data_IF_170617713141
#
_entry.id   IF_170617713141
#
_cell.length_a   1.000
_cell.length_b   1.000
_cell.length_c   1.000
_cell.angle_alpha   90.00
_cell.angle_beta   90.00
_cell.angle_gamma   90.00
#
_symmetry.space_group_name_H-M   'P 1'
#
loop_
_entity.id
_entity.type
_entity.pdbx_description
1 polymer ?
#
# COMPACT_ATOMS: atom_id res chain seq x y z
N UNK A 1 17.44 8.53 18.97
CA UNK A 1 18.19 8.81 18.21
C UNK A 1 18.13 9.09 16.63
N UNK A 2 18.28 10.39 16.67
CA UNK A 2 18.49 10.26 14.86
C UNK A 2 19.78 10.08 14.53
N UNK A 3 20.16 8.52 13.73
CA UNK A 3 21.08 8.41 13.09
C UNK A 3 21.27 8.44 11.50
N UNK A 4 21.85 9.88 11.58
CA UNK A 4 22.18 10.47 10.10
C UNK A 4 23.81 9.66 9.59
N UNK A 5 24.04 8.48 8.91
CA UNK A 5 24.59 8.22 8.27
C UNK A 5 24.56 8.37 6.67
N UNK A 6 24.96 9.69 6.14
CA UNK A 6 25.29 9.70 4.84
C UNK A 6 24.32 9.27 3.77
N UNK A 7 22.90 9.33 4.25
CA UNK A 7 22.21 8.22 3.51
C UNK A 7 20.65 8.64 3.07
N UNK A 8 20.39 8.10 1.97
CA UNK A 8 18.93 8.37 1.90
C UNK A 8 17.56 8.36 2.43
N UNK A 9 17.12 9.38 2.93
CA UNK A 9 15.97 9.67 3.61
C UNK A 9 14.79 8.80 3.07
N UNK A 10 14.08 7.88 3.37
CA UNK A 10 13.09 7.05 3.18
C UNK A 10 12.22 6.95 4.60
N UNK A 11 10.95 7.29 3.84
CA UNK A 11 9.78 7.22 4.75
C UNK A 11 8.84 5.74 4.60
N UNK A 12 8.34 4.91 5.81
CA UNK A 12 7.47 3.96 5.08
C UNK A 12 6.25 4.52 5.70
N UNK A 13 5.30 3.31 4.79
CA UNK A 13 3.65 3.91 5.03
C UNK A 13 3.29 3.08 4.77
N UNK A 14 1.88 2.49 5.27
CA UNK A 14 1.05 1.13 5.52
C UNK A 14 -0.71 1.70 5.18
N UNK A 15 -1.18 1.46 4.34
CA UNK A 15 -2.44 1.72 3.59
C UNK A 15 -3.20 0.28 3.50
N UNK A 16 -4.52 0.97 4.15
CA UNK A 16 -5.51 -0.21 4.27
C UNK A 16 -7.12 0.02 3.48
N UNK A 17 -7.45 -0.38 2.41
CA UNK A 17 -8.38 -0.02 1.50
C UNK A 17 -9.51 -1.05 1.37
N UNK A 18 -10.52 -0.70 2.37
CA UNK A 18 -11.94 -1.58 2.12
C UNK A 18 -12.37 -1.79 0.99
N UNK A 19 -13.18 -3.36 0.78
CA UNK A 19 -13.34 -3.62 -0.94
C UNK A 19 -14.32 -2.69 -0.71
N UNK A 20 -14.35 -2.69 -2.62
CA UNK A 20 -15.52 -1.51 -3.24
C UNK A 20 -14.76 0.09 -3.00
N UNK A 21 -13.68 0.25 -2.42
CA UNK A 21 -13.08 1.58 -1.98
C UNK A 21 -11.68 1.82 -3.05
N UNK A 22 -11.48 2.54 -2.80
CA UNK A 22 -9.88 3.13 -3.73
C UNK A 22 -9.32 3.93 -2.61
N UNK A 23 -8.01 3.98 -2.90
CA UNK A 23 -7.05 4.98 -2.14
C UNK A 23 -5.95 5.38 -2.38
N UNK A 24 -5.31 6.42 -2.20
CA UNK A 24 -4.24 6.82 -2.87
C UNK A 24 -3.21 6.85 -1.90
N UNK A 25 -1.99 6.11 -2.53
CA UNK A 25 -0.75 6.30 -1.90
C UNK A 25 -0.10 7.95 -2.62
N UNK A 26 0.71 7.93 -1.64
CA UNK A 26 1.83 9.39 -1.87
C UNK A 26 2.51 9.80 -0.91
N UNK A 27 3.68 9.77 -2.15
CA UNK A 27 4.94 10.45 -1.23
C UNK A 27 4.88 11.89 -0.90
N UNK A 28 5.63 12.39 0.16
CA UNK A 28 5.32 14.08 0.62
C UNK A 28 5.84 15.14 -0.64
N UNK A 29 6.06 15.93 -0.76
CA UNK A 29 5.88 16.59 -1.91
C UNK A 29 7.81 17.37 -2.17
N UNK A 30 7.90 17.50 -2.84
CA UNK A 30 9.24 17.86 -3.59
C UNK A 30 10.04 19.68 -2.96
N UNK A 31 9.17 20.18 -2.06
CA UNK A 31 9.42 21.34 -1.97
C UNK A 31 10.54 21.57 -0.67
N UNK A 32 11.11 20.92 0.04
CA UNK A 32 12.21 20.62 0.95
C UNK A 32 13.67 20.75 0.68
N UNK A 33 13.98 20.00 -0.20
CA UNK A 33 15.36 19.29 -1.19
C UNK A 33 14.70 18.65 -2.42
N UNK A 34 15.94 18.75 -2.94
CA UNK A 34 16.33 18.06 -4.31
C UNK A 34 15.93 16.61 -4.12
N UNK A 35 14.50 16.18 -3.63
CA UNK A 35 14.49 14.85 -4.23
C UNK A 35 12.97 14.30 -4.10
N UNK A 36 12.91 13.70 -5.71
CA UNK A 36 12.17 13.28 -6.19
C UNK A 36 12.07 11.75 -5.53
N UNK A 37 10.99 11.57 -4.81
CA UNK A 37 10.55 11.01 -4.17
C UNK A 37 9.81 9.72 -5.03
N UNK A 38 10.43 8.10 -4.43
CA UNK A 38 9.37 7.12 -5.46
C UNK A 38 9.04 6.12 -3.93
N UNK A 39 7.20 5.95 -4.62
CA UNK A 39 7.63 4.62 -4.04
C UNK A 39 7.57 3.51 -4.10
N UNK A 40 7.87 2.61 -3.55
CA UNK A 40 8.69 1.07 -3.31
C UNK A 40 8.11 0.03 -2.21
N UNK A 41 6.63 -0.71 -2.90
CA UNK A 41 6.15 -1.40 -2.47
C UNK A 41 6.74 -2.27 -1.91
N UNK A 42 6.91 -2.89 -0.69
CA UNK A 42 7.42 -3.98 0.30
C UNK A 42 6.95 -5.21 0.46
N UNK A 43 5.46 -4.56 0.81
CA UNK A 43 4.74 -6.02 0.66
C UNK A 43 2.95 -5.16 0.62
N UNK A 44 2.23 -6.45 -0.15
CA UNK A 44 0.96 -6.38 -0.72
C UNK A 44 -0.15 -6.99 -0.23
N UNK A 45 -1.13 -7.71 0.23
CA UNK A 45 -1.91 -8.41 0.59
C UNK A 45 -3.35 -8.05 0.20
N UNK A 46 -4.34 -9.39 -0.41
CA UNK A 46 -5.82 -8.77 -0.58
C UNK A 46 -6.26 -10.00 0.19
N UNK A 47 -6.99 -9.47 0.90
CA UNK A 47 -7.63 -10.79 1.81
C UNK A 47 -7.92 -10.27 3.71
N UNK A 48 -8.69 -10.61 3.95
CA UNK A 48 -9.01 -10.84 5.35
C UNK A 48 -7.70 -11.27 6.26
N UNK A 49 -7.17 -10.32 6.97
CA UNK A 49 -6.19 -11.33 7.59
C UNK A 49 -6.82 -10.69 9.18
N UNK A 50 -7.51 -10.36 9.80
CA UNK A 50 -7.86 -9.76 10.90
C UNK A 50 -9.71 -9.17 11.37
N UNK A 51 -10.27 -9.62 12.25
CA UNK A 51 -11.64 -9.52 12.47
C UNK A 51 -12.02 -7.73 12.61
N UNK A 52 -11.37 -6.85 12.76
CA UNK A 52 -11.24 -5.48 13.13
C UNK A 52 -10.87 -4.50 12.29
N UNK A 53 -9.97 -4.75 11.04
CA UNK A 53 -10.00 -4.08 9.67
C UNK A 53 -11.31 -4.57 8.70
N UNK A 54 -11.28 -3.12 8.71
CA UNK A 54 -12.61 -3.38 7.47
C UNK A 54 -13.99 -4.53 8.35
N UNK A 55 -14.54 -3.75 9.27
CA UNK A 55 -15.30 -4.55 9.80
C UNK A 55 -16.59 -5.21 9.45
N UNK A 56 -16.99 -4.19 8.13
CA UNK A 56 -18.17 -4.67 7.87
C UNK A 56 -17.83 -6.00 7.26
N UNK A 57 -19.53 -6.75 7.15
CA UNK A 57 -20.02 -8.19 5.88
C UNK A 57 -19.37 -9.40 7.36
N UNK A 58 -19.55 -10.31 7.35
CA UNK A 58 -19.35 -11.80 8.18
C UNK A 58 -17.82 -11.78 8.20
N UNK A 59 -17.72 -12.46 9.60
CA UNK A 59 -16.69 -12.33 9.92
C UNK A 59 -15.36 -13.64 9.78
N UNK A 60 -15.61 -14.03 8.45
CA UNK A 60 -15.08 -15.27 8.36
C UNK A 60 -13.83 -15.32 8.01
N UNK A 61 -12.83 -15.78 8.95
CA UNK A 61 -11.22 -15.49 8.52
C UNK A 61 -10.65 -16.46 7.46
N UNK A 62 -10.92 -16.35 5.82
CA UNK A 62 -9.66 -17.02 5.11
C UNK A 62 -10.36 -16.36 3.62
N UNK A 63 -9.39 -15.88 3.10
CA UNK A 63 -9.55 -15.67 1.41
C UNK A 63 -7.86 -14.75 0.94
N UNK A 64 -7.49 -15.25 0.46
CA UNK A 64 -5.93 -14.77 -0.20
C UNK A 64 -6.27 -14.74 -1.16
N UNK A 65 -6.12 -13.53 -2.11
CA UNK A 65 -6.22 -13.66 -3.49
C UNK A 65 -4.80 -13.20 -4.54
N UNK A 66 -4.61 -14.01 -4.67
CA UNK A 66 -3.07 -14.26 -5.41
C UNK A 66 -2.36 -13.45 -6.44
N UNK A 67 -3.79 -12.32 -7.26
CA UNK A 67 -3.43 -11.80 -8.28
C UNK A 67 -3.55 -10.00 -8.01
N UNK A 68 -3.61 -9.51 -6.98
CA UNK A 68 -3.83 -8.62 -6.65
C UNK A 68 -2.32 -8.10 -6.09
N UNK A 69 -1.68 -8.43 -5.51
CA UNK A 69 -0.35 -8.23 -4.70
C UNK A 69 0.90 -7.47 -5.97
N UNK A 70 0.57 -8.43 -6.87
CA UNK A 70 1.64 -8.15 -8.45
C UNK A 70 0.61 -6.63 -9.10
N UNK A 71 -0.32 -6.58 -8.89
CA UNK A 71 -0.86 -5.42 -9.91
C UNK A 71 -0.73 -4.09 -9.21
N UNK A 72 -0.88 -4.25 -7.74
CA UNK A 72 -0.30 -2.92 -7.08
C UNK A 72 0.92 -2.76 -6.97
N UNK A 73 2.21 -3.44 -6.64
CA UNK A 73 3.12 -3.38 -7.09
C UNK A 73 3.82 -2.87 -8.61
N UNK A 74 3.47 -3.24 -9.95
CA UNK A 74 3.15 -2.87 -10.80
C UNK A 74 2.70 -1.73 -10.93
N UNK A 75 1.53 -1.30 -10.66
CA UNK A 75 1.08 0.29 -10.42
C UNK A 75 1.90 1.52 -9.85
N UNK A 76 2.21 1.15 -8.14
CA UNK A 76 3.05 2.24 -8.14
C UNK A 76 4.24 1.77 -7.42
N UNK A 77 4.96 0.76 -8.07
CA UNK A 77 6.55 0.94 -7.44
C UNK A 77 7.27 2.25 -9.20
N UNK A 78 7.90 2.84 -8.68
CA UNK A 78 8.14 3.86 -9.06
C UNK A 78 7.96 4.89 -9.17
N UNK A 79 6.29 5.20 -8.78
CA UNK A 79 5.62 6.70 -9.18
C UNK A 79 6.01 7.17 -7.36
N UNK A 80 5.74 8.76 -7.74
CA UNK A 80 5.49 9.65 -6.88
C UNK A 80 4.14 9.47 -6.23
N UNK A 81 2.90 8.75 -6.90
CA UNK A 81 1.87 8.21 -6.39
C UNK A 81 1.23 7.34 -7.36
N UNK A 82 0.16 6.75 -6.80
CA UNK A 82 -0.70 5.79 -7.10
C UNK A 82 -2.04 5.87 -6.54
N UNK A 83 -3.18 5.49 -6.83
CA UNK A 83 -4.19 4.72 -6.49
C UNK A 83 -4.55 3.28 -6.51
N UNK A 84 -4.31 2.78 -5.33
CA UNK A 84 -4.88 1.49 -5.33
C UNK A 84 -6.46 1.51 -5.13
N UNK A 85 -7.32 0.22 -5.65
CA UNK A 85 -7.98 -0.35 -5.84
C UNK A 85 -8.21 -1.75 -4.88
N UNK A 86 -9.08 -1.65 -3.97
CA UNK A 86 -10.12 -2.70 -3.21
C UNK A 86 -10.76 -3.37 -4.13
N UNK A 87 -10.99 -4.68 -4.83
CA UNK A 87 -12.40 -4.93 -5.90
C UNK A 87 -13.24 -5.45 -4.68
N UNK A 88 -14.73 -4.66 -5.29
CA UNK A 88 -15.92 -5.45 -4.04
C UNK A 88 -15.68 -6.79 -4.58
N UNK A 89 -15.06 -7.87 -3.56
CA UNK A 89 -15.45 -9.26 -3.62
C UNK A 89 -16.64 -9.70 -2.45
N UNK A 90 -17.48 -8.98 -2.83
CA UNK A 90 -18.75 -10.30 -1.93
C UNK A 90 -18.39 -11.34 -2.55
N UNK A 91 -17.36 -12.84 -2.18
CA UNK A 91 -17.76 -13.57 -2.55
C UNK A 91 -19.36 -14.29 -1.76
N UNK A 92 -20.11 -14.96 -2.86
CA UNK A 92 -22.01 -15.20 -2.61
C UNK A 92 -22.18 -16.58 -2.16
N UNK A 93 -21.03 -17.10 -1.84
CA UNK A 93 -20.75 -18.84 -1.18
C UNK A 93 -19.82 -18.63 -0.22
N UNK A 94 -19.25 -17.97 0.99
CA UNK A 94 -18.24 -17.74 1.98
C UNK A 94 -18.35 -16.03 2.65
N UNK A 95 -18.93 -14.84 2.35
CA UNK A 95 -19.00 -13.89 2.86
C UNK A 95 -17.94 -13.05 3.13
N UNK A 96 -16.70 -13.29 2.69
CA UNK A 96 -15.35 -12.54 3.62
C UNK A 96 -15.29 -11.02 3.00
N UNK A 97 -15.47 -10.11 3.96
CA UNK A 97 -15.45 -8.83 2.89
C UNK A 97 -13.70 -8.48 3.51
N UNK A 98 -13.22 -8.42 2.12
CA UNK A 98 -12.08 -8.22 2.13
C UNK A 98 -11.42 -7.19 1.75
N UNK A 99 -9.93 -6.86 1.97
CA UNK A 99 -9.52 -5.51 2.06
C UNK A 99 -8.02 -5.59 1.69
N UNK A 100 -7.73 -4.94 0.53
CA UNK A 100 -6.06 -4.67 0.15
C UNK A 100 -5.23 -3.87 1.26
N UNK A 101 -4.02 -4.43 1.87
CA UNK A 101 -2.93 -3.77 2.23
C UNK A 101 -2.05 -3.75 2.04
N UNK A 102 -1.29 -3.01 2.31
CA UNK A 102 0.16 -2.26 1.65
C UNK A 102 0.89 -1.81 2.41
N UNK A 103 2.13 -2.47 2.81
CA UNK A 103 3.17 -1.29 2.85
C UNK A 103 4.28 -0.93 2.00
N UNK A 104 4.76 0.15 2.07
CA UNK A 104 5.46 1.05 1.01
C UNK A 104 6.75 1.81 1.98
N UNK A 105 7.32 2.29 0.96
CA UNK A 105 8.66 3.42 1.28
C UNK A 105 8.67 4.49 0.05
N UNK A 106 8.99 5.37 0.97
CA UNK A 106 9.09 6.85 -0.39
C UNK A 106 10.08 6.84 0.16
N UNK A 107 11.28 6.43 -1.03
CA UNK A 107 12.64 6.59 -1.05
C UNK A 107 13.57 7.93 -2.04
N UNK A 108 13.82 8.50 -1.04
CA UNK A 108 14.29 9.85 -2.13
C UNK A 108 15.30 9.49 -3.22
N UNK A 109 15.38 9.79 -4.15
CA UNK A 109 16.15 10.27 -5.22
C UNK A 109 17.48 11.35 -4.69
N UNK A 110 18.69 11.21 -4.00
CA UNK A 110 19.61 11.75 -3.86
C UNK A 110 20.33 12.32 -5.54
N UNK A 111 19.90 12.85 -6.03
CA UNK A 111 20.45 13.70 -7.29
C UNK A 111 21.72 14.35 -6.94
N UNK A 112 22.79 13.01 -7.18
CA UNK A 112 24.15 13.40 -7.09
C UNK A 112 24.47 14.23 -8.93
N UNK A 113 24.55 15.90 -8.16
CA UNK A 113 25.40 16.56 -9.53
C UNK A 113 26.92 15.87 -10.28
#
# INVERSE_FOLDING_TARGET
MITVSMGSVSVSGHSVTCGGSQSNLQCGDNTASMSLQVIVVSWANYGRRDKTTCPDGPLHLLSASADSPFTCIHRCNWQNSCTVEAPSSVDPCHGTYEYLEVFFTCQGKLLKQ
#
